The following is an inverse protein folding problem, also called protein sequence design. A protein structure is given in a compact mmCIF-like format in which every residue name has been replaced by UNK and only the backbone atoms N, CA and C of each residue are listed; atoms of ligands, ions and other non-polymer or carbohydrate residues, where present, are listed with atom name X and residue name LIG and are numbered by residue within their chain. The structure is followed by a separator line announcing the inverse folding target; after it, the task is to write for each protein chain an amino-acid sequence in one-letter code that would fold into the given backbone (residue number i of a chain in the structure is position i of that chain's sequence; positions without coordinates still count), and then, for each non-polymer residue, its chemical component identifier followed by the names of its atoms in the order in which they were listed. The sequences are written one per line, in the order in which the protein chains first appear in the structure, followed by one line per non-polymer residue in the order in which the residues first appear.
data_IF_571605877583
#
_entry.id   IF_571605877583
#
_cell.length_a   1.000
_cell.length_b   1.000
_cell.length_c   1.000
_cell.angle_alpha   90.00
_cell.angle_beta   90.00
_cell.angle_gamma   90.00
#
_symmetry.space_group_name_H-M   'P 1'
#
loop_
_entity.id
_entity.type
_entity.pdbx_description
1 polymer ?
#
# COMPACT_ATOMS: atom_id res chain seq x y z
N UNK A 1 34.89 -25.57 28.20
CA UNK A 1 34.28 -24.16 28.15
C UNK A 1 34.38 -23.68 27.13
N UNK A 2 33.51 -23.61 26.28
CA UNK A 2 34.32 -23.15 24.62
C UNK A 2 33.78 -22.06 24.26
N UNK A 3 35.10 -21.27 23.74
CA UNK A 3 35.37 -19.85 23.17
C UNK A 3 34.39 -19.54 21.98
N UNK A 4 33.69 -20.55 21.12
CA UNK A 4 32.97 -20.44 19.95
C UNK A 4 31.29 -19.77 20.06
N UNK A 5 30.94 -19.84 20.96
CA UNK A 5 29.81 -19.07 21.38
C UNK A 5 29.65 -18.17 21.44
N UNK A 6 30.79 -16.77 22.26
CA UNK A 6 30.80 -15.46 22.39
C UNK A 6 30.96 -14.82 20.40
N UNK A 7 31.53 -15.62 19.79
CA UNK A 7 31.86 -15.45 18.29
C UNK A 7 30.38 -15.00 17.45
N UNK A 8 29.01 -15.55 17.80
CA UNK A 8 28.40 -15.10 17.02
C UNK A 8 27.16 -14.35 17.59
N UNK A 9 27.29 -13.14 18.54
CA UNK A 9 26.88 -12.48 19.11
C UNK A 9 27.49 -11.18 18.66
N UNK A 10 28.89 -11.13 18.52
CA UNK A 10 29.44 -9.83 17.74
C UNK A 10 28.88 -9.91 16.28
N UNK A 11 28.59 -10.74 15.24
CA UNK A 11 28.33 -10.68 13.83
C UNK A 11 27.28 -10.20 13.88
N UNK A 12 26.46 -9.66 14.68
CA UNK A 12 24.85 -8.80 14.67
C UNK A 12 24.78 -7.59 14.57
N UNK A 13 25.49 -6.92 14.60
CA UNK A 13 25.38 -5.11 15.20
C UNK A 13 26.21 -4.41 13.54
N UNK A 14 26.45 -5.34 12.57
CA UNK A 14 26.91 -4.55 11.34
C UNK A 14 26.62 -5.38 10.06
N UNK A 15 24.70 -5.70 10.30
CA UNK A 15 24.65 -5.77 8.74
C UNK A 15 24.71 -4.61 7.55
N UNK A 16 25.53 -3.92 6.56
CA UNK A 16 25.55 -3.78 5.35
C UNK A 16 24.34 -3.62 4.69
N UNK A 17 23.85 -2.81 4.72
CA UNK A 17 22.33 -3.11 3.72
C UNK A 17 23.00 -4.10 2.17
N UNK A 18 22.07 -4.60 1.68
CA UNK A 18 22.20 -5.41 0.32
C UNK A 18 22.57 -4.29 -0.63
N UNK A 19 22.90 -4.52 -2.09
CA UNK A 19 22.15 -3.60 -3.10
C UNK A 19 20.54 -3.18 -3.19
N UNK A 20 20.07 -4.82 -3.20
CA UNK A 20 18.67 -4.52 -3.13
C UNK A 20 17.74 -3.79 -2.12
N UNK A 21 18.59 -3.80 -0.66
CA UNK A 21 17.73 -2.98 0.09
C UNK A 21 17.93 -2.10 0.01
N UNK A 22 19.61 -1.51 -0.36
CA UNK A 22 19.68 0.23 -0.73
C UNK A 22 18.93 0.86 -1.71
N UNK A 23 18.30 -0.35 -2.73
CA UNK A 23 17.44 0.28 -4.30
C UNK A 23 15.85 0.67 -3.39
N UNK A 24 15.66 -0.20 -2.84
CA UNK A 24 14.55 -0.02 -1.99
C UNK A 24 14.32 1.26 -0.94
N UNK A 25 15.20 1.40 -0.42
CA UNK A 25 15.39 2.59 0.76
C UNK A 25 15.63 3.93 -0.01
N UNK A 26 16.31 3.73 -0.89
CA UNK A 26 16.16 4.93 -2.51
C UNK A 26 14.67 5.43 -2.77
N UNK A 27 13.96 4.57 -2.92
CA UNK A 27 12.33 4.66 -3.22
C UNK A 27 11.19 4.78 -1.98
N UNK A 28 12.16 4.69 -1.08
CA UNK A 28 11.26 4.99 0.32
C UNK A 28 11.62 6.28 0.29
N UNK A 29 12.64 6.50 0.47
CA UNK A 29 13.03 7.71 1.28
C UNK A 29 12.08 9.04 0.30
N UNK A 30 12.06 9.22 -0.85
CA UNK A 30 11.60 10.31 -1.82
C UNK A 30 9.91 10.53 -1.92
N UNK A 31 9.63 9.05 -1.86
CA UNK A 31 7.83 8.51 -1.41
C UNK A 31 7.47 9.29 0.17
N UNK A 32 8.31 8.82 1.00
CA UNK A 32 8.01 9.43 2.58
C UNK A 32 7.48 11.28 2.05
N UNK A 33 8.89 11.95 1.90
CA UNK A 33 9.07 13.11 1.41
C UNK A 33 7.49 13.87 0.94
N UNK A 34 7.25 13.16 0.13
CA UNK A 34 6.34 14.02 -1.11
C UNK A 34 4.62 13.20 0.06
N UNK A 35 4.81 12.34 0.80
CA UNK A 35 3.61 11.78 1.36
C UNK A 35 3.47 12.65 2.80
N UNK A 36 4.62 12.87 3.13
CA UNK A 36 4.53 13.94 4.29
C UNK A 36 4.22 15.35 3.70
N UNK A 37 5.13 15.60 2.71
CA UNK A 37 4.67 17.05 1.90
C UNK A 37 3.48 17.30 1.80
N UNK A 38 2.99 16.42 0.95
CA UNK A 38 1.76 16.64 0.51
C UNK A 38 0.46 16.60 2.09
N UNK A 39 0.64 15.37 2.63
CA UNK A 39 -0.06 15.96 3.96
C UNK A 39 -0.19 17.26 4.55
N UNK A 40 1.01 17.67 5.04
CA UNK A 40 1.37 18.79 5.40
C UNK A 40 1.11 20.19 4.78
N UNK A 41 0.90 19.94 3.41
CA UNK A 41 0.38 20.98 2.36
C UNK A 41 -1.41 21.19 2.57
N UNK A 42 -1.76 20.35 2.64
CA UNK A 42 -3.53 19.66 2.50
C UNK A 42 -3.42 20.39 3.98
N UNK A 43 -3.09 19.97 4.57
CA UNK A 43 -3.39 20.82 6.06
C UNK A 43 -3.08 22.22 6.30
N UNK A 44 -2.46 22.78 6.00
CA UNK A 44 -2.07 24.08 5.66
C UNK A 44 -2.56 24.85 4.78
N UNK A 45 -2.97 24.54 3.74
CA UNK A 45 -3.30 25.19 2.16
C UNK A 45 -4.72 24.66 1.58
N UNK A 46 -5.22 23.63 2.57
CA UNK A 46 -6.80 23.59 2.23
C UNK A 46 -8.32 24.63 2.83
N UNK A 47 -8.94 25.04 2.50
CA UNK A 47 -9.81 25.74 3.10
C UNK A 47 -11.10 25.03 3.75
N UNK A 48 -10.49 24.48 5.26
CA UNK A 48 -11.91 24.49 5.98
C UNK A 48 -13.19 23.95 6.02
N UNK A 49 -13.53 25.27 5.23
CA UNK A 49 -14.70 25.69 4.62
C UNK A 49 -15.34 24.55 3.72
N UNK A 50 -15.03 23.35 3.62
CA UNK A 50 -15.29 22.49 2.67
C UNK A 50 -15.41 21.03 3.59
N UNK A 51 -15.64 21.29 4.91
CA UNK A 51 -15.64 19.85 5.52
C UNK A 51 -17.24 19.88 5.68
N UNK A 52 -17.61 18.72 6.08
CA UNK A 52 -18.69 18.19 5.93
C UNK A 52 -19.16 18.30 7.07
N UNK A 53 -20.21 18.85 8.25
CA UNK A 53 -20.42 18.96 9.24
C UNK A 53 -21.11 17.59 9.89
N UNK A 54 -21.94 16.57 8.75
CA UNK A 54 -22.46 15.52 9.56
C UNK A 54 -21.69 14.78 8.58
N UNK A 55 -21.96 13.18 9.41
CA UNK A 55 -21.34 12.43 9.80
C UNK A 55 -21.58 11.42 8.09
N UNK A 56 -22.60 11.80 7.53
CA UNK A 56 -22.81 11.33 6.08
C UNK A 56 -22.33 11.63 4.92
N UNK A 57 -22.22 13.24 4.92
CA UNK A 57 -21.10 13.85 4.14
C UNK A 57 -19.93 14.00 4.15
N UNK A 58 -18.91 13.41 5.33
CA UNK A 58 -17.82 12.91 5.98
C UNK A 58 -17.59 11.45 5.30
N UNK A 59 -18.31 10.56 5.23
CA UNK A 59 -18.32 9.19 4.49
C UNK A 59 -18.10 9.24 2.89
N UNK A 60 -19.34 10.02 2.76
CA UNK A 60 -18.75 10.40 0.99
C UNK A 60 -17.99 11.26 0.66
N UNK A 61 -17.35 12.19 0.92
CA UNK A 61 -15.98 12.20 0.70
C UNK A 61 -14.91 11.40 1.10
N UNK A 62 -14.79 10.79 2.35
CA UNK A 62 -14.26 9.51 1.89
C UNK A 62 -14.06 8.56 0.61
N UNK A 63 -15.18 8.02 0.77
CA UNK A 63 -15.38 7.07 -0.65
C UNK A 63 -15.39 7.41 -1.73
N UNK A 64 -15.03 9.19 -1.81
CA UNK A 64 -14.90 9.63 -3.49
C UNK A 64 -13.36 9.35 -3.34
N UNK A 65 -12.37 9.42 -2.22
CA UNK A 65 -11.32 9.11 -2.93
C UNK A 65 -10.80 7.72 -2.94
N UNK A 66 -11.64 6.44 -2.24
CA UNK A 66 -11.76 5.36 -2.51
C UNK A 66 -12.07 4.68 -3.79
N UNK A 67 -12.57 5.95 -4.47
CA UNK A 67 -12.90 5.25 -5.91
C UNK A 67 -11.54 5.21 -6.11
N UNK A 68 -10.90 6.18 -6.50
CA UNK A 68 -8.84 5.69 -7.40
C UNK A 68 -8.60 4.43 -6.20
N UNK A 69 -8.43 4.28 -4.93
CA UNK A 69 -7.92 3.36 -4.12
C UNK A 69 -8.20 1.65 -5.22
N UNK A 70 -10.07 1.70 -5.04
CA UNK A 70 -10.41 0.60 -6.25
C UNK A 70 -10.51 0.71 -7.44
N UNK A 71 -9.78 1.84 -8.10
CA UNK A 71 -9.39 1.62 -9.39
C UNK A 71 -7.96 0.58 -9.48
N UNK A 72 -7.28 0.95 -8.85
CA UNK A 72 -5.55 0.27 -8.75
C UNK A 72 -5.64 -1.20 -8.63
N UNK A 73 -6.80 -1.62 -7.47
CA UNK A 73 -6.90 -2.45 -7.09
C UNK A 73 -7.47 -3.36 -8.99
N UNK A 74 -8.62 -2.95 -9.78
CA UNK A 74 -9.14 -3.18 -10.45
C UNK A 74 -8.14 -3.56 -11.77
N UNK A 75 -6.96 -2.13 -11.72
CA UNK A 75 -5.87 -2.64 -12.75
C UNK A 75 -5.23 -3.79 -12.75
N UNK A 76 -4.79 -4.08 -11.55
CA UNK A 76 -3.66 -5.33 -10.82
C UNK A 76 -4.26 -6.61 -10.52
N UNK A 77 -5.78 -6.43 -11.05
CA UNK A 77 -6.65 -7.52 -11.20
C UNK A 77 -6.92 -7.92 -13.08
N UNK A 78 -6.65 -7.20 -13.23
CA UNK A 78 -6.80 -6.98 -14.80
C UNK A 78 -5.60 -7.67 -15.52
N UNK A 79 -4.67 -6.78 -14.67
CA UNK A 79 -2.99 -7.20 -15.32
C UNK A 79 -2.75 -8.89 -15.36
N UNK A 80 -3.29 -9.12 -13.85
CA UNK A 80 -3.43 -10.88 -13.95
C UNK A 80 -4.07 -12.05 -14.58
N UNK A 81 -5.22 -11.44 -14.56
CA UNK A 81 -6.18 -11.98 -15.69
C UNK A 81 -5.77 -11.63 -16.92
N UNK A 82 -5.78 -10.88 -17.37
CA UNK A 82 -5.03 -10.89 -18.83
C UNK A 82 -3.29 -11.73 -19.37
N UNK A 83 -3.28 -12.02 -18.18
CA UNK A 83 -1.80 -12.71 -18.17
C UNK A 83 -2.14 -14.29 -18.44
N UNK A 84 -3.17 -14.54 -17.24
CA UNK A 84 -4.09 -16.08 -17.42
C UNK A 84 -4.78 -16.25 -18.42
N UNK A 85 -5.55 -15.29 -19.44
CA UNK A 85 -5.90 -15.38 -20.41
C UNK A 85 -4.94 -16.05 -21.69
N UNK A 86 -3.94 -15.31 -21.91
CA UNK A 86 -3.14 -15.44 -22.81
C UNK A 86 -1.77 -16.13 -22.40
N UNK A 87 -2.01 -17.01 -21.59
CA UNK A 87 -0.66 -18.09 -20.89
C UNK A 87 -1.55 -19.41 -21.11
N UNK A 88 -1.17 -20.41 -21.70
CA UNK A 88 -1.79 -21.66 -21.74
C UNK A 88 -1.48 -22.66 -20.71
N UNK A 89 -0.26 -22.60 -19.57
CA UNK A 89 0.07 -23.08 -18.48
C UNK A 89 -0.66 -22.26 -17.66
N UNK A 90 -1.30 -21.00 -17.48
CA UNK A 90 -1.82 -20.61 -16.64
C UNK A 90 -3.32 -20.29 -16.66
N UNK A 91 -3.97 -20.29 -17.65
CA UNK A 91 -5.45 -20.34 -17.80
C UNK A 91 -6.44 -21.18 -16.65
N UNK A 92 -5.77 -22.26 -16.68
CA UNK A 92 -6.28 -23.35 -15.22
C UNK A 92 -6.46 -22.25 -13.77
N UNK A 93 -5.76 -21.39 -13.93
CA UNK A 93 -5.03 -21.15 -12.72
C UNK A 93 -4.36 -21.28 -11.36
N UNK A 94 -3.89 -20.96 -10.86
CA UNK A 94 -2.70 -21.15 -9.98
C UNK A 94 -3.44 -22.89 -8.58
N UNK A 95 -4.23 -23.24 -8.80
CA UNK A 95 -4.83 -24.20 -8.09
C UNK A 95 -4.69 -25.44 -8.70
N UNK A 96 -4.21 -25.41 -10.16
CA UNK A 96 -4.06 -26.71 -10.94
C UNK A 96 -2.63 -26.99 -11.83
N UNK A 97 -1.83 -25.68 -12.06
CA UNK A 97 -0.81 -25.55 -12.59
C UNK A 97 0.41 -24.74 -11.68
N UNK A 98 1.86 -24.96 -11.35
CA UNK A 98 2.34 -24.22 -11.34
C UNK A 98 2.60 -23.12 -11.65
N UNK A 99 2.08 -22.06 -11.67
CA UNK A 99 2.20 -20.79 -12.35
C UNK A 99 3.16 -20.26 -12.98
N UNK A 100 3.38 -19.65 -13.96
CA UNK A 100 4.36 -19.12 -14.40
C UNK A 100 4.79 -18.26 -13.30
N UNK A 101 6.14 -18.03 -13.95
CA UNK A 101 7.31 -16.99 -12.86
C UNK A 101 6.36 -15.81 -12.53
N UNK A 102 5.95 -15.12 -13.85
CA UNK A 102 5.30 -13.32 -13.69
C UNK A 102 4.04 -13.97 -13.56
N UNK A 103 3.16 -15.13 -13.56
CA UNK A 103 2.00 -14.84 -12.91
C UNK A 103 1.99 -15.18 -11.37
N UNK A 104 3.13 -15.38 -10.71
CA UNK A 104 3.46 -15.60 -9.78
C UNK A 104 4.00 -13.98 -8.51
N UNK A 105 4.21 -13.33 -9.97
CA UNK A 105 4.87 -11.64 -9.69
C UNK A 105 3.47 -10.85 -9.77
N UNK A 106 2.83 -11.25 -10.45
CA UNK A 106 1.41 -10.40 -10.46
C UNK A 106 0.46 -10.98 -9.72
N UNK A 107 0.75 -11.85 -9.26
CA UNK A 107 -0.36 -12.14 -7.92
C UNK A 107 0.37 -11.87 -6.45
N UNK A 108 1.27 -11.73 -6.34
CA UNK A 108 2.01 -11.16 -4.93
C UNK A 108 1.61 -9.49 -5.23
N UNK A 109 1.71 -8.88 -6.37
CA UNK A 109 1.51 -7.76 -6.31
C UNK A 109 -0.22 -7.08 -6.37
N UNK A 110 -1.09 -8.35 -6.75
CA UNK A 110 -2.89 -8.24 -6.08
C UNK A 110 -2.77 -8.14 -5.23
N UNK A 111 -1.99 -9.20 -4.12
CA UNK A 111 -2.45 -9.60 -3.17
C UNK A 111 -2.00 -8.10 -2.38
N UNK A 112 -0.47 -7.78 -2.07
CA UNK A 112 -0.40 -6.54 -1.59
C UNK A 112 -1.12 -5.33 -1.93
N UNK A 113 -1.94 -5.19 -3.08
CA UNK A 113 -2.62 -4.23 -3.47
C UNK A 113 -4.24 -4.43 -2.45
N UNK A 114 -4.49 -5.51 -2.65
CA UNK A 114 -5.76 -6.10 -1.97
C UNK A 114 -5.49 -5.38 -0.31
N UNK A 115 -4.33 -5.92 0.28
CA UNK A 115 -4.34 -5.74 1.66
C UNK A 115 -3.98 -3.96 1.56
N UNK A 116 -3.44 -3.58 0.60
CA UNK A 116 -3.44 -2.06 1.09
C UNK A 116 -4.31 -1.35 0.66
N UNK A 117 -5.79 -1.84 -0.14
CA UNK A 117 -7.23 -1.30 -0.53
C UNK A 117 -7.95 -1.76 1.17
N UNK A 118 -7.63 -2.80 1.28
CA UNK A 118 -8.67 -2.92 2.68
C UNK A 118 -8.02 -2.21 3.92
N UNK A 119 -6.65 -1.90 3.91
CA UNK A 119 -6.40 -1.48 5.16
C UNK A 119 -6.75 0.36 4.85
N UNK A 120 -6.26 0.98 3.65
CA UNK A 120 -6.96 2.08 3.27
C UNK A 120 -8.28 2.44 3.23
N UNK A 121 -9.34 1.60 2.43
CA UNK A 121 -10.59 1.61 2.52
C UNK A 121 -10.86 2.03 4.25
N UNK A 122 -10.60 1.20 5.42
CA UNK A 122 -11.13 0.79 6.50
C UNK A 122 -10.73 2.03 7.34
N UNK A 123 -9.13 2.54 7.08
CA UNK A 123 -8.82 3.56 7.51
C UNK A 123 -9.55 4.99 7.43
N UNK A 124 -10.14 4.69 6.25
CA UNK A 124 -10.68 6.01 5.74
C UNK A 124 -11.89 6.18 6.61
N UNK A 125 -12.92 4.95 6.65
CA UNK A 125 -14.09 5.46 6.64
C UNK A 125 -13.83 5.43 8.61
N UNK A 126 -12.92 4.41 9.29
CA UNK A 126 -12.96 5.39 10.41
C UNK A 126 -12.35 6.42 10.93
N UNK A 127 -11.59 7.07 9.99
CA UNK A 127 -11.31 8.71 9.90
C UNK A 127 -12.21 9.30 9.96
N UNK A 128 -13.29 9.16 8.71
CA UNK A 128 -14.39 9.68 8.56
C UNK A 128 -15.46 10.69 9.64
N UNK A 129 -15.43 9.10 10.66
CA UNK A 129 -16.42 8.71 11.68
C UNK A 129 -15.99 9.33 13.04
N UNK A 130 -14.46 9.50 13.20
CA UNK A 130 -13.67 9.48 14.80
C UNK A 130 -13.17 10.94 14.94
N UNK A 131 -12.91 11.31 13.50
CA UNK A 131 -11.71 12.53 13.01
C UNK A 131 -12.54 13.36 13.30
N UNK A 132 -12.05 14.60 13.97
CA UNK A 132 -12.90 16.25 14.11
C UNK A 132 -13.11 16.68 12.85
N UNK A 133 -13.79 17.85 12.72
CA UNK A 133 -14.38 18.17 11.56
C UNK A 133 -13.53 18.86 10.65
N UNK A 134 -12.13 19.57 11.27
CA UNK A 134 -11.51 20.04 10.77
C UNK A 134 -9.87 19.30 9.80
N UNK A 135 -9.86 18.44 10.40
CA UNK A 135 -9.10 16.81 9.93
C UNK A 135 -9.62 16.27 8.67
N UNK A 136 -10.81 16.52 8.28
CA UNK A 136 -11.31 15.68 7.29
C UNK A 136 -10.28 16.01 5.74
N UNK A 137 -9.43 16.93 5.76
CA UNK A 137 -8.67 17.36 4.43
C UNK A 137 -7.78 16.24 4.37
N UNK A 138 -7.30 15.47 5.56
CA UNK A 138 -6.00 14.65 5.41
C UNK A 138 -6.31 13.57 4.97
N UNK A 139 -7.72 12.83 4.61
CA UNK A 139 -8.25 12.13 3.73
C UNK A 139 -7.67 11.89 2.20
N UNK A 140 -6.34 11.56 1.76
CA UNK A 140 -5.62 11.96 0.55
C UNK A 140 -6.55 11.13 -0.43
#
# INVERSE_FOLDING_TARGET
MNVTCYAKFSVGLTMALTSQQKGVLRGILPALVITIGAFLGAVLWLPVALVADNVAARLVFALKFDIAVVLILAVTIGALARHRFFSPEDIDGGGLTIGSARAKSLQAILQNTLEQTVLAVMTHLVWAVVAPAMWMVQIP
#
